data_IF_890471143940
#
_entry.id   IF_890471143940
#
_cell.length_a   1.000
_cell.length_b   1.000
_cell.length_c   1.000
_cell.angle_alpha   90.00
_cell.angle_beta   90.00
_cell.angle_gamma   90.00
#
_symmetry.space_group_name_H-M   'P 1'
#
loop_
_entity.id
_entity.type
_entity.pdbx_description
1 polymer ?
#
# COMPACT_ATOMS: atom_id res chain seq x y z
N UNK A 1 29.16 -1.72 50.61
CA UNK A 1 29.54 -1.11 49.61
C UNK A 1 27.97 -1.61 48.51
N UNK A 2 27.95 -0.50 48.20
CA UNK A 2 26.33 -0.96 47.03
C UNK A 2 26.98 -1.62 46.02
N UNK A 3 25.92 -2.64 45.59
CA UNK A 3 26.10 -3.74 44.11
C UNK A 3 25.22 -2.49 43.60
N UNK A 4 25.58 -1.71 42.61
CA UNK A 4 25.38 -1.75 41.30
C UNK A 4 24.76 -2.36 40.24
N UNK A 5 23.50 -3.07 40.37
CA UNK A 5 23.26 -3.59 39.60
C UNK A 5 23.19 -3.00 37.64
N UNK A 6 23.66 -3.67 36.61
CA UNK A 6 24.18 -2.83 35.42
C UNK A 6 22.89 -3.33 34.50
N UNK A 7 21.62 -2.64 34.64
CA UNK A 7 20.65 -2.90 33.50
C UNK A 7 21.42 -3.12 32.01
N UNK A 8 21.87 -4.40 31.36
CA UNK A 8 21.50 -3.89 29.81
C UNK A 8 20.87 -3.04 29.20
N UNK A 9 21.55 -1.69 28.62
CA UNK A 9 20.50 -1.33 27.95
C UNK A 9 20.73 -2.12 26.74
N UNK A 10 19.47 -2.85 25.80
CA UNK A 10 18.89 -3.72 24.95
C UNK A 10 18.63 -2.76 24.09
N UNK A 11 19.87 -1.97 23.23
CA UNK A 11 19.92 -1.34 22.04
C UNK A 11 18.79 -1.80 21.10
N UNK A 12 17.31 -1.70 21.12
CA UNK A 12 16.56 -1.89 19.75
C UNK A 12 17.40 -1.07 18.32
N UNK A 13 17.86 -2.59 17.95
CA UNK A 13 18.08 -2.15 16.67
C UNK A 13 17.19 -2.39 15.60
N UNK A 14 16.97 -0.54 15.14
CA UNK A 14 15.50 -0.24 14.84
C UNK A 14 16.12 -0.30 13.53
N UNK A 15 15.22 -1.39 12.56
CA UNK A 15 15.62 -1.27 11.14
C UNK A 15 15.49 0.17 10.64
N UNK A 16 16.29 0.42 9.95
CA UNK A 16 15.94 1.71 9.07
C UNK A 16 14.72 2.09 7.91
N UNK A 17 14.57 1.36 7.15
CA UNK A 17 13.56 1.33 6.16
C UNK A 17 12.67 -0.16 6.60
N UNK A 18 11.78 -0.22 7.79
CA UNK A 18 11.50 -2.00 7.89
C UNK A 18 10.51 -2.23 7.39
N UNK A 19 9.30 -1.74 6.27
CA UNK A 19 8.22 -1.99 5.79
C UNK A 19 8.35 -0.90 4.72
N UNK A 20 7.37 -1.14 3.74
CA UNK A 20 6.82 -0.64 2.71
C UNK A 20 6.80 0.58 2.86
N UNK A 21 7.20 1.71 2.48
CA UNK A 21 7.44 2.87 2.53
C UNK A 21 8.29 3.75 3.67
N UNK A 22 8.89 2.52 4.27
CA UNK A 22 9.96 3.07 5.80
C UNK A 22 8.83 3.29 6.57
N UNK A 23 9.16 3.83 8.36
CA UNK A 23 8.61 4.20 9.44
C UNK A 23 7.65 4.42 8.90
N UNK A 24 6.22 3.39 9.72
CA UNK A 24 5.09 3.69 9.65
C UNK A 24 4.10 3.85 8.22
N UNK A 25 4.93 4.07 7.34
CA UNK A 25 4.53 3.84 5.78
C UNK A 25 4.35 5.21 5.14
N UNK A 26 5.35 6.24 6.16
CA UNK A 26 5.46 7.79 5.78
C UNK A 26 6.29 8.10 4.59
N UNK A 27 6.94 7.59 3.84
CA UNK A 27 7.75 7.74 3.14
C UNK A 27 9.15 8.85 3.23
N UNK A 28 9.60 8.85 4.61
CA UNK A 28 10.17 9.99 4.66
C UNK A 28 11.64 9.18 5.47
N UNK A 29 12.62 9.74 4.76
CA UNK A 29 14.06 9.43 5.12
C UNK A 29 14.37 10.71 6.18
N UNK A 30 15.45 10.43 6.81
CA UNK A 30 16.08 11.44 7.77
C UNK A 30 16.94 12.80 6.48
N UNK A 31 17.23 13.61 7.42
CA UNK A 31 17.84 14.63 6.41
C UNK A 31 19.57 14.46 5.92
N UNK A 32 19.72 13.39 5.41
CA UNK A 32 21.41 12.99 4.82
C UNK A 32 21.22 13.53 3.35
N UNK A 33 21.89 14.05 3.16
CA UNK A 33 22.69 14.17 1.60
C UNK A 33 22.31 13.40 0.31
N UNK A 34 21.44 13.43 -0.51
CA UNK A 34 20.93 12.25 -1.31
C UNK A 34 21.43 13.04 -2.64
N UNK A 35 21.31 11.69 -3.41
CA UNK A 35 21.70 12.51 -4.99
C UNK A 35 20.23 13.41 -5.44
N UNK A 36 20.79 14.24 -6.34
CA UNK A 36 19.83 14.69 -7.59
C UNK A 36 19.79 14.26 -8.55
N UNK A 37 20.93 13.94 -9.06
CA UNK A 37 21.39 13.19 -10.38
C UNK A 37 21.81 12.06 -10.15
N UNK A 38 21.22 10.86 -10.80
CA UNK A 38 21.78 9.71 -10.73
C UNK A 38 21.31 8.76 -12.28
N UNK A 39 21.91 7.37 -12.79
CA UNK A 39 21.80 6.98 -13.73
C UNK A 39 22.47 5.49 -13.22
N UNK A 40 22.34 4.40 -14.53
CA UNK A 40 23.28 3.34 -14.24
C UNK A 40 24.53 3.49 -14.29
N UNK A 41 25.02 4.87 -14.67
CA UNK A 41 26.94 5.01 -14.69
C UNK A 41 26.89 5.92 -14.34
N UNK A 42 25.80 7.06 -13.33
CA UNK A 42 26.15 8.29 -12.33
C UNK A 42 25.79 8.00 -11.11
N UNK A 43 26.54 8.14 -10.06
CA UNK A 43 25.85 8.05 -8.73
C UNK A 43 25.95 6.48 -8.08
N UNK A 44 26.06 5.57 -8.61
CA UNK A 44 25.89 3.98 -8.41
C UNK A 44 26.89 3.65 -7.83
N UNK A 45 26.49 3.24 -6.66
CA UNK A 45 27.43 2.84 -5.56
C UNK A 45 27.58 1.23 -5.78
N UNK A 46 26.27 0.53 -6.42
CA UNK A 46 26.31 -0.49 -6.66
C UNK A 46 25.08 -0.78 -7.15
N UNK A 47 24.87 -1.97 -8.53
CA UNK A 47 23.77 -2.47 -9.09
C UNK A 47 24.03 -3.91 -8.99
N UNK A 48 22.51 -4.87 -8.91
CA UNK A 48 22.68 -5.78 -8.88
C UNK A 48 21.43 -6.76 -9.92
N UNK A 49 21.56 -7.84 -10.47
CA UNK A 49 20.48 -7.95 -11.12
C UNK A 49 19.53 -9.12 -10.24
N UNK A 50 18.00 -8.86 -10.24
CA UNK A 50 17.26 -9.58 -9.52
C UNK A 50 16.04 -10.01 -10.35
N UNK A 51 15.71 -10.90 -9.72
CA UNK A 51 14.35 -11.52 -10.03
C UNK A 51 13.11 -10.67 -10.52
N UNK A 52 12.25 -10.71 -11.18
CA UNK A 52 10.74 -10.16 -11.26
C UNK A 52 10.26 -9.80 -10.38
N UNK A 53 9.53 -9.02 -10.20
CA UNK A 53 8.61 -8.63 -8.83
C UNK A 53 8.51 -7.17 -8.65
N UNK A 54 7.43 -6.78 -7.85
CA UNK A 54 6.95 -5.57 -7.77
C UNK A 54 7.23 -4.96 -6.25
N UNK A 55 7.79 -6.17 -5.81
CA UNK A 55 8.01 -5.63 -3.91
C UNK A 55 8.94 -4.16 -3.94
N UNK A 56 8.67 -3.77 -3.12
CA UNK A 56 9.88 -2.34 -2.49
C UNK A 56 10.64 -3.20 -1.64
N UNK A 57 12.35 -2.23 -2.38
CA UNK A 57 12.69 -3.00 -0.85
C UNK A 57 13.10 -2.91 0.44
N UNK A 58 13.30 -3.44 1.18
CA UNK A 58 12.86 -3.30 2.99
C UNK A 58 14.20 -3.55 3.43
N UNK A 59 14.74 -2.64 4.32
CA UNK A 59 16.37 -2.75 4.89
C UNK A 59 16.37 -2.78 6.31
N UNK A 60 17.31 -3.14 6.63
CA UNK A 60 17.72 -3.23 8.17
C UNK A 60 19.40 -2.67 8.05
N UNK A 61 20.02 -2.54 8.92
CA UNK A 61 20.93 -2.17 8.95
C UNK A 61 22.45 -2.67 7.80
N UNK A 62 21.95 -3.89 7.73
CA UNK A 62 22.88 -4.78 7.27
C UNK A 62 22.53 -5.81 5.62
N UNK A 63 21.01 -5.99 6.00
CA UNK A 63 20.28 -6.57 4.70
C UNK A 63 19.27 -5.55 3.93
N UNK A 64 19.19 -6.39 2.84
CA UNK A 64 18.01 -5.68 2.06
C UNK A 64 17.04 -7.29 1.45
N UNK A 65 15.38 -6.78 1.83
CA UNK A 65 14.69 -7.90 1.54
C UNK A 65 13.94 -7.66 0.55
N UNK A 66 13.53 -8.75 -0.46
CA UNK A 66 12.84 -8.31 -1.49
C UNK A 66 11.64 -9.56 -1.99
N UNK A 67 10.53 -9.67 -2.07
CA UNK A 67 9.74 -10.56 -3.02
C UNK A 67 9.82 -10.66 -4.09
N UNK A 68 10.25 -11.68 -5.02
CA UNK A 68 10.17 -11.80 -6.38
C UNK A 68 9.29 -13.02 -6.72
N UNK A 69 9.31 -13.26 -7.90
CA UNK A 69 8.27 -14.19 -8.91
C UNK A 69 9.20 -14.41 -10.71
N UNK A 70 9.53 -15.75 -10.86
CA UNK A 70 10.80 -15.94 -11.48
C UNK A 70 10.45 -17.79 -12.17
N UNK A 71 9.81 -17.86 -13.00
CA UNK A 71 9.75 -19.21 -13.78
C UNK A 71 8.61 -20.17 -12.81
N UNK A 72 7.60 -19.47 -12.51
CA UNK A 72 6.53 -20.00 -11.48
C UNK A 72 6.67 -19.86 -10.14
N UNK A 73 8.13 -19.80 -9.92
CA UNK A 73 8.18 -20.01 -8.31
C UNK A 73 8.39 -18.46 -7.64
N UNK A 74 7.76 -18.40 -6.65
CA UNK A 74 8.16 -17.82 -5.29
C UNK A 74 9.07 -17.50 -4.37
N UNK A 75 9.72 -15.96 -4.86
CA UNK A 75 11.11 -15.99 -4.36
C UNK A 75 11.08 -15.03 -3.26
N UNK A 76 12.01 -15.19 -1.56
CA UNK A 76 12.17 -13.85 -0.81
C UNK A 76 13.69 -14.35 -1.30
N UNK A 77 14.41 -12.68 -1.52
CA UNK A 77 15.52 -12.13 -1.68
C UNK A 77 16.40 -11.63 -0.94
N UNK A 78 17.40 -12.27 -0.34
CA UNK A 78 18.08 -11.18 0.95
C UNK A 78 19.87 -10.41 -0.13
N UNK A 79 19.69 -9.30 0.21
CA UNK A 79 21.20 -9.34 -0.65
C UNK A 79 21.99 -8.47 1.01
N UNK A 80 22.82 -8.29 0.71
CA UNK A 80 24.02 -7.45 1.19
C UNK A 80 23.87 -6.08 1.20
N UNK A 81 23.47 -5.05 1.99
CA UNK A 81 23.06 -3.93 2.12
C UNK A 81 24.36 -2.98 1.13
N UNK A 82 25.54 -3.27 2.12
CA UNK A 82 26.85 -2.82 1.31
C UNK A 82 27.51 -2.80 0.09
N UNK A 83 27.37 -4.24 -0.18
CA UNK A 83 27.68 -4.70 -1.75
C UNK A 83 26.59 -5.08 -2.34
N UNK A 84 25.50 -4.98 -2.26
CA UNK A 84 24.48 -5.31 -3.40
C UNK A 84 24.63 -6.96 -3.07
N UNK A 85 25.40 -7.61 -2.63
CA UNK A 85 25.56 -9.10 -3.07
C UNK A 85 24.12 -9.72 -2.74
N UNK A 86 23.78 -10.96 -3.48
CA UNK A 86 22.76 -11.94 -3.37
C UNK A 86 23.85 -13.14 -1.94
N UNK A 87 22.72 -12.81 -0.68
CA UNK A 87 23.51 -13.62 0.23
C UNK A 87 22.29 -15.34 0.35
N UNK A 88 20.81 -15.03 -0.45
CA UNK A 88 20.01 -15.51 -0.51
C UNK A 88 19.17 -16.25 -0.87
N UNK A 89 18.29 -16.76 -1.50
CA UNK A 89 17.03 -16.79 -2.11
C UNK A 89 16.15 -18.28 -1.42
N UNK A 90 15.00 -17.85 -0.92
CA UNK A 90 14.20 -18.68 -0.66
C UNK A 90 12.87 -18.91 -1.13
N UNK A 91 12.86 -20.23 -1.93
CA UNK A 91 11.42 -20.42 -3.00
C UNK A 91 10.32 -20.42 -1.60
N UNK A 92 9.63 -19.99 -1.76
CA UNK A 92 8.17 -20.21 -1.26
C UNK A 92 7.61 -21.09 -1.87
N UNK A 93 6.17 -22.24 -0.84
CA UNK A 93 5.25 -23.34 -1.57
C UNK A 93 4.66 -22.34 -2.79
N UNK A 94 3.91 -22.92 -3.56
CA UNK A 94 3.06 -22.29 -4.56
C UNK A 94 1.94 -23.37 -4.59
N UNK A 95 1.24 -23.76 -3.68
CA UNK A 95 0.19 -25.01 -4.17
C UNK A 95 -0.85 -24.70 -5.41
N UNK A 96 -1.16 -22.85 -5.43
CA UNK A 96 -1.65 -22.90 -6.17
C UNK A 96 -1.76 -21.47 -7.28
N UNK A 97 -2.37 -20.93 -7.80
CA UNK A 97 -1.70 -19.80 -8.34
C UNK A 97 -3.33 -18.90 -8.36
N UNK A 98 -3.07 -17.69 -8.06
CA UNK A 98 -4.37 -16.60 -7.41
C UNK A 98 -4.04 -15.85 -9.25
N UNK A 99 -5.47 -15.69 -9.49
CA UNK A 99 -5.73 -14.58 -10.28
C UNK A 99 -5.39 -13.46 -9.71
N UNK A 100 -4.97 -12.68 -11.14
CA UNK A 100 -4.26 -11.53 -11.08
C UNK A 100 -4.20 -10.28 -12.12
N UNK A 101 -4.26 -9.66 -12.22
CA UNK A 101 -4.13 -8.36 -13.15
C UNK A 101 -2.30 -8.56 -14.05
N UNK A 102 -3.00 -8.49 -15.46
CA UNK A 102 -1.12 -8.30 -16.30
C UNK A 102 -0.27 -6.98 -15.59
N UNK A 103 -0.61 -6.19 -14.76
CA UNK A 103 -0.43 -4.80 -14.21
C UNK A 103 0.52 -5.12 -12.36
N UNK A 104 0.14 -6.07 -12.35
CA UNK A 104 0.04 -7.25 -11.01
C UNK A 104 1.28 -7.84 -10.97
N UNK A 105 1.63 -8.35 -10.20
CA UNK A 105 2.82 -9.81 -9.78
C UNK A 105 2.38 -10.10 -8.52
N UNK A 106 2.39 -11.39 -8.25
CA UNK A 106 2.09 -12.34 -7.12
C UNK A 106 3.28 -12.27 -6.10
N UNK A 107 4.19 -11.23 -6.60
CA UNK A 107 5.46 -10.50 -6.13
C UNK A 107 5.07 -9.14 -5.47
N UNK A 108 3.79 -8.48 -5.73
CA UNK A 108 3.57 -7.07 -5.19
C UNK A 108 3.99 -6.94 -3.96
N UNK A 109 3.36 -7.39 -2.78
CA UNK A 109 3.49 -7.13 -1.12
C UNK A 109 4.93 -7.35 -1.01
N UNK A 110 5.19 -6.24 -0.49
CA UNK A 110 6.89 -5.76 0.33
C UNK A 110 7.09 -6.86 1.36
N UNK A 111 8.11 -7.56 1.74
CA UNK A 111 8.32 -7.73 2.98
C UNK A 111 8.06 -6.68 3.93
N UNK A 112 8.06 -7.22 5.29
CA UNK A 112 8.38 -6.57 6.14
C UNK A 112 9.40 -7.25 7.78
N UNK A 113 10.24 -6.07 8.26
CA UNK A 113 11.63 -6.91 9.08
C UNK A 113 11.14 -5.92 10.44
N UNK A 114 11.69 -6.94 11.48
CA UNK A 114 12.20 -6.60 12.88
C UNK A 114 13.71 -6.30 13.49
N UNK A 115 14.13 -6.13 12.00
CA UNK A 115 16.01 -6.03 12.10
C UNK A 115 16.51 -7.52 12.33
N UNK A 116 15.90 -8.70 12.59
CA UNK A 116 16.53 -9.84 12.82
C UNK A 116 15.49 -10.76 11.78
N UNK A 117 14.33 -10.46 11.57
CA UNK A 117 13.41 -11.34 10.69
C UNK A 117 12.99 -11.02 9.66
N UNK A 118 12.90 -11.22 9.15
CA UNK A 118 11.58 -10.96 7.80
C UNK A 118 10.51 -11.85 7.62
N UNK A 119 9.61 -11.14 7.84
CA UNK A 119 7.83 -11.71 6.83
C UNK A 119 7.53 -11.33 5.73
N UNK A 120 6.87 -12.13 5.30
CA UNK A 120 6.70 -12.04 3.65
C UNK A 120 4.88 -12.73 2.92
N UNK A 121 4.56 -11.66 2.39
CA UNK A 121 3.00 -12.32 2.11
C UNK A 121 3.33 -12.53 0.77
N UNK A 122 3.09 -13.92 0.20
CA UNK A 122 2.33 -14.21 -1.24
C UNK A 122 1.12 -14.50 -1.42
N UNK A 123 0.08 -13.95 -2.09
CA UNK A 123 -1.37 -14.25 -2.35
C UNK A 123 -1.42 -15.98 -2.57
N UNK A 124 -0.46 -16.73 -3.31
CA UNK A 124 -0.77 -18.34 -4.05
C UNK A 124 -0.31 -19.13 -2.98
N UNK A 125 0.16 -18.83 -1.71
CA UNK A 125 0.44 -19.33 -0.48
C UNK A 125 -0.02 -19.02 0.93
N UNK A 126 0.35 -17.21 1.73
CA UNK A 126 -0.10 -17.05 2.57
C UNK A 126 1.65 -16.51 3.51
N UNK A 127 1.77 -16.51 4.69
CA UNK A 127 2.83 -15.87 5.02
C UNK A 127 3.57 -16.71 5.56
N UNK A 128 4.93 -16.15 5.37
CA UNK A 128 5.96 -16.90 5.71
C UNK A 128 7.38 -16.27 6.54
N UNK A 129 7.67 -16.79 7.64
CA UNK A 129 8.84 -15.69 8.13
C UNK A 129 9.92 -16.37 7.88
N UNK A 130 11.15 -15.40 8.13
CA UNK A 130 12.41 -16.26 8.02
C UNK A 130 13.31 -15.47 8.64
N UNK A 131 14.65 -16.20 9.53
CA UNK A 131 15.55 -15.65 9.97
C UNK A 131 16.47 -14.63 8.66
N UNK A 132 17.45 -13.81 9.18
CA UNK A 132 18.05 -12.52 8.41
C UNK A 132 19.40 -13.59 7.85
N UNK A 133 19.43 -14.94 8.35
CA UNK A 133 20.42 -15.42 7.53
C UNK A 133 19.61 -16.73 6.21
N UNK A 134 17.98 -16.43 6.63
CA UNK A 134 17.11 -17.16 5.40
C UNK A 134 16.77 -18.74 6.07
N UNK A 135 16.60 -18.76 7.46
CA UNK A 135 16.42 -19.95 7.88
C UNK A 135 14.77 -20.09 8.00
N UNK A 136 14.01 -20.42 7.91
CA UNK A 136 12.56 -20.62 7.75
C UNK A 136 12.36 -21.07 8.72
N UNK A 137 11.58 -19.81 9.87
CA UNK A 137 11.21 -19.94 11.15
C UNK A 137 9.37 -20.70 11.13
N UNK A 138 8.77 -19.92 10.77
CA UNK A 138 7.53 -20.44 10.25
C UNK A 138 6.67 -19.72 9.25
N UNK A 139 5.65 -20.87 8.89
CA UNK A 139 4.75 -20.75 7.60
C UNK A 139 3.34 -20.91 8.32
N UNK A 140 2.64 -20.04 7.78
CA UNK A 140 1.14 -20.19 7.62
C UNK A 140 0.73 -20.00 6.46
N UNK A 141 0.00 -20.91 5.84
CA UNK A 141 -0.88 -21.04 4.72
C UNK A 141 -2.14 -20.02 4.61
N UNK A 142 -2.32 -19.46 3.65
CA UNK A 142 -3.95 -18.72 4.09
C UNK A 142 -4.48 -18.62 2.53
N UNK A 143 -5.78 -18.35 2.37
CA UNK A 143 -6.37 -18.59 1.27
C UNK A 143 -7.06 -20.03 0.68
N UNK A 144 -7.47 -20.26 -0.34
CA UNK A 144 -7.55 -19.62 -1.63
C UNK A 144 -8.59 -17.97 -1.41
N UNK A 145 -8.08 -17.04 -1.95
CA UNK A 145 -8.45 -15.60 -2.03
C UNK A 145 -9.33 -15.79 -3.02
N UNK A 146 -10.71 -14.72 -3.10
CA UNK A 146 -11.49 -14.58 -4.32
C UNK A 146 -11.20 -12.76 -4.62
N UNK A 147 -9.51 -12.86 -5.50
CA UNK A 147 -9.36 -11.73 -5.86
C UNK A 147 -9.14 -11.92 -7.21
N UNK A 148 -9.74 -11.28 -8.22
CA UNK A 148 -9.21 -10.84 -9.17
C UNK A 148 -8.38 -10.46 -9.74
N UNK A 149 -7.72 -9.34 -9.18
CA UNK A 149 -6.69 -8.26 -9.74
C UNK A 149 -5.33 -8.83 -8.98
N UNK A 150 -5.47 -9.98 -8.01
CA UNK A 150 -4.17 -10.66 -6.88
C UNK A 150 -4.07 -9.45 -5.84
N UNK A 151 -2.89 -9.43 -5.10
CA UNK A 151 -2.83 -9.09 -3.80
C UNK A 151 -1.50 -7.66 -4.08
N UNK A 152 -1.71 -6.81 -3.41
CA UNK A 152 -1.18 -5.42 -3.10
C UNK A 152 -0.89 -5.19 -2.04
N UNK A 153 -1.73 -5.41 -0.75
CA UNK A 153 -1.42 -5.53 0.45
C UNK A 153 -0.25 -5.88 0.81
N UNK A 154 0.69 -4.90 1.95
CA UNK A 154 2.00 -5.54 2.34
C UNK A 154 1.61 -5.71 3.63
N UNK A 155 2.25 -6.79 4.44
CA UNK A 155 2.40 -7.15 6.02
C UNK A 155 2.99 -5.45 6.73
N UNK A 156 2.86 -5.36 7.82
CA UNK A 156 3.24 -4.70 8.96
C UNK A 156 3.84 -5.43 9.99
N UNK A 157 4.04 -4.79 11.29
CA UNK A 157 4.66 -5.15 12.15
C UNK A 157 3.99 -4.12 13.40
N UNK A 158 2.85 -4.76 13.99
CA UNK A 158 3.08 -4.00 15.42
C UNK A 158 2.73 -4.71 16.83
N UNK A 159 3.09 -4.10 18.14
CA UNK A 159 2.82 -5.24 19.23
C UNK A 159 3.33 -6.31 19.32
N UNK A 160 4.16 -6.72 18.70
CA UNK A 160 4.74 -7.95 18.26
C UNK A 160 4.06 -9.10 17.70
N UNK A 161 3.30 -8.47 16.62
CA UNK A 161 2.33 -9.25 15.68
C UNK A 161 2.58 -8.84 14.45
N UNK A 162 2.30 -9.45 13.22
CA UNK A 162 2.43 -9.61 11.90
C UNK A 162 0.72 -9.25 11.62
N UNK A 163 0.61 -8.07 11.11
CA UNK A 163 -0.62 -7.57 10.92
C UNK A 163 -1.16 -7.55 9.07
N UNK A 164 -1.92 -8.38 8.59
CA UNK A 164 -2.50 -8.22 7.39
C UNK A 164 -3.68 -8.07 7.05
N UNK A 165 -4.02 -7.16 5.89
CA UNK A 165 -5.07 -7.24 5.30
C UNK A 165 -5.75 -8.27 4.34
N UNK A 166 -6.35 -8.88 4.94
CA UNK A 166 -6.90 -9.83 3.21
C UNK A 166 -8.51 -9.74 2.74
N UNK A 167 -8.49 -8.39 2.39
CA UNK A 167 -9.55 -7.66 1.31
C UNK A 167 -9.75 -8.53 0.39
N UNK A 168 -10.88 -8.99 0.14
CA UNK A 168 -11.45 -9.89 -1.06
C UNK A 168 -12.79 -9.51 -1.55
N UNK A 169 -13.70 -10.35 -2.87
CA UNK A 169 -14.70 -9.97 -3.23
C UNK A 169 -15.71 -11.07 -1.62
N UNK A 170 -15.61 -11.78 -0.99
CA UNK A 170 -15.86 -12.56 -0.17
C UNK A 170 -15.20 -13.01 0.46
N UNK A 171 -15.67 -12.97 2.03
CA UNK A 171 -15.01 -12.92 3.35
C UNK A 171 -13.49 -12.16 3.58
N UNK A 172 -13.85 -11.19 3.11
CA UNK A 172 -12.44 -10.28 3.63
C UNK A 172 -12.19 -10.21 5.19
N UNK A 173 -11.15 -10.24 5.57
CA UNK A 173 -11.08 -9.92 6.99
C UNK A 173 -9.25 -9.29 6.69
N UNK A 174 -9.34 -9.10 8.60
CA UNK A 174 -7.99 -8.08 9.00
C UNK A 174 -7.60 -9.38 9.60
N UNK A 175 -6.28 -9.97 9.77
CA UNK A 175 -5.40 -10.65 10.75
C UNK A 175 -4.38 -10.40 11.79
N UNK A 176 -4.17 -11.19 12.78
CA UNK A 176 -2.66 -10.59 13.64
C UNK A 176 -2.27 -12.05 13.46
N UNK A 177 -0.99 -12.18 13.40
CA UNK A 177 -0.08 -13.83 13.36
C UNK A 177 0.79 -12.83 14.85
N UNK A 178 1.15 -13.67 15.81
CA UNK A 178 2.53 -13.89 16.84
C UNK A 178 3.76 -13.57 15.65
N UNK A 179 4.27 -13.16 15.94
CA UNK A 179 5.58 -12.77 15.37
C UNK A 179 6.83 -13.82 15.47
N UNK A 180 6.61 -14.16 16.97
CA UNK A 180 7.74 -15.20 16.95
C UNK A 180 7.16 -16.86 16.59
N UNK A 181 5.46 -16.95 16.49
CA UNK A 181 5.03 -18.24 16.30
C UNK A 181 4.66 -18.48 15.10
N UNK A 182 4.12 -17.78 14.62
CA UNK A 182 3.23 -17.57 13.46
C UNK A 182 1.35 -18.20 13.07
N UNK A 183 1.50 -18.33 14.86
CA UNK A 183 0.15 -18.31 15.67
C UNK A 183 -0.68 -17.23 15.33
N UNK A 184 -2.11 -17.12 14.59
CA UNK A 184 -3.41 -16.51 14.96
C UNK A 184 -3.39 -16.15 16.07
N UNK A 185 -3.50 -14.79 16.13
CA UNK A 185 -3.58 -14.05 17.54
C UNK A 185 -5.12 -13.50 17.67
N UNK A 186 -5.57 -13.12 16.54
CA UNK A 186 -7.00 -12.83 16.13
C UNK A 186 -7.19 -12.53 14.48
N UNK A 187 -8.68 -12.41 14.00
CA UNK A 187 -9.15 -12.49 12.96
C UNK A 187 -10.34 -12.10 12.98
N UNK A 188 -10.39 -10.46 12.12
CA UNK A 188 -11.57 -10.04 12.20
C UNK A 188 -12.29 -9.83 10.73
N UNK A 189 -13.33 -10.43 10.74
CA UNK A 189 -14.14 -10.70 9.74
C UNK A 189 -14.50 -8.63 9.48
N UNK A 190 -14.68 -8.79 7.94
CA UNK A 190 -14.47 -7.17 7.49
C UNK A 190 -15.85 -7.58 6.19
N UNK A 191 -17.17 -7.94 6.84
CA UNK A 191 -18.10 -8.16 5.57
C UNK A 191 -18.30 -6.77 4.82
N UNK A 192 -18.23 -6.13 4.89
CA UNK A 192 -18.32 -4.49 4.49
C UNK A 192 -17.54 -3.90 3.20
N UNK A 193 -16.37 -4.93 3.30
CA UNK A 193 -15.19 -4.38 2.79
C UNK A 193 -15.06 -5.32 1.36
N UNK A 194 -14.90 -5.47 0.26
CA UNK A 194 -14.56 -6.30 -1.00
C UNK A 194 -13.46 -6.30 -1.15
N UNK A 195 -12.52 -6.50 -2.44
CA UNK A 195 -11.62 -6.77 -2.81
C UNK A 195 -10.55 -5.20 -2.45
N UNK A 196 -9.01 -4.86 -1.98
CA UNK A 196 -8.70 -3.74 -1.47
C UNK A 196 -7.19 -4.07 -1.82
N UNK A 197 -6.41 -3.32 -1.63
CA UNK A 197 -4.70 -3.13 -2.02
C UNK A 197 -3.95 -2.58 -0.78
N UNK A 198 -4.75 -1.85 0.11
CA UNK A 198 -4.18 -0.96 1.07
C UNK A 198 -3.20 -1.86 2.10
N UNK A 199 -2.27 -1.00 2.63
CA UNK A 199 -1.19 -1.56 4.11
C UNK A 199 -1.73 -0.64 4.94
N UNK A 200 -2.16 -0.84 6.26
CA UNK A 200 -2.10 -0.70 6.95
C UNK A 200 -1.78 0.61 7.74
N UNK A 201 -1.69 1.35 8.53
CA UNK A 201 -0.89 2.02 9.50
C UNK A 201 -0.94 2.19 10.73
N UNK A 202 0.14 2.08 11.60
CA UNK A 202 -0.28 1.82 13.22
C UNK A 202 -0.66 3.61 13.33
N UNK A 203 -1.74 3.45 14.79
CA UNK A 203 -2.11 4.86 15.12
C UNK A 203 -1.51 5.03 17.02
N UNK A 204 -1.28 5.59 16.98
CA UNK A 204 -0.68 5.47 18.66
C UNK A 204 -1.33 6.88 19.44
N UNK A 205 -2.24 6.64 19.99
CA UNK A 205 -3.10 7.94 20.41
C UNK A 205 -2.06 8.58 21.51
N UNK A 206 -2.06 9.63 21.96
CA UNK A 206 -1.39 10.74 23.07
C UNK A 206 -2.30 9.44 24.27
N UNK A 207 -3.42 9.68 24.85
CA UNK A 207 -3.76 8.61 25.33
C UNK A 207 -4.40 7.84 25.26
N UNK A 208 -4.05 6.24 25.30
CA UNK A 208 -4.94 5.22 25.32
C UNK A 208 -4.52 3.86 24.51
N UNK A 209 -4.89 3.23 24.03
CA UNK A 209 -4.19 1.85 23.15
C UNK A 209 -3.78 2.30 21.87
N UNK A 210 -2.81 1.49 21.18
CA UNK A 210 -2.73 1.41 20.01
C UNK A 210 -4.05 1.25 18.98
N UNK A 211 -3.85 1.75 18.02
CA UNK A 211 -5.11 1.55 16.77
C UNK A 211 -4.53 1.22 15.44
N UNK A 212 -5.25 0.25 14.81
CA UNK A 212 -4.71 -0.08 13.36
C UNK A 212 -5.69 0.92 12.21
N UNK A 213 -5.20 1.33 11.53
CA UNK A 213 -6.14 2.22 10.43
C UNK A 213 -6.05 1.10 9.36
N UNK A 214 -7.06 1.06 8.99
CA UNK A 214 -7.40 0.28 7.93
C UNK A 214 -7.96 0.50 6.68
N UNK A 215 -7.58 1.51 5.72
CA UNK A 215 -8.82 1.66 4.14
C UNK A 215 -9.13 0.55 3.68
N UNK A 216 -10.17 0.20 3.13
CA UNK A 216 -10.74 -0.67 2.89
C UNK A 216 -12.40 -0.24 1.84
N UNK A 217 -12.60 -0.99 1.57
CA UNK A 217 -14.29 -0.38 0.24
C UNK A 217 -14.82 1.06 1.12
N UNK A 218 -14.98 1.38 0.19
CA UNK A 218 -15.98 2.58 0.41
C UNK A 218 -15.49 3.13 2.40
N UNK A 219 -14.80 3.00 2.90
CA UNK A 219 -14.41 3.61 4.15
C UNK A 219 -12.54 3.52 4.48
N UNK A 220 -12.63 3.85 5.63
CA UNK A 220 -11.66 4.04 6.32
C UNK A 220 -12.25 3.32 7.86
N UNK A 221 -11.19 2.33 8.81
CA UNK A 221 -11.87 1.86 9.65
C UNK A 221 -10.92 1.98 10.74
N UNK A 222 -10.97 2.16 11.95
CA UNK A 222 -9.97 2.10 12.82
C UNK A 222 -10.24 0.72 14.34
N UNK A 223 -9.59 -0.22 14.12
CA UNK A 223 -9.44 -1.02 14.70
C UNK A 223 -8.34 -1.85 15.75
N UNK A 224 -8.83 -2.11 17.22
CA UNK A 224 -8.28 -1.87 18.25
C UNK A 224 -6.72 -2.93 18.10
N UNK A 225 -5.63 -2.48 18.36
CA UNK A 225 -4.47 -3.50 18.28
C UNK A 225 -4.42 -5.06 18.92
N UNK A 226 -4.88 -5.18 19.62
CA UNK A 226 -4.70 -6.03 20.77
C UNK A 226 -5.82 -7.04 20.79
N UNK A 227 -7.24 -6.43 20.40
CA UNK A 227 -8.49 -7.56 20.10
C UNK A 227 -8.73 -7.34 19.01
N UNK A 228 -8.69 -6.62 17.99
CA UNK A 228 -9.12 -6.79 16.68
C UNK A 228 -10.46 -5.86 16.77
N UNK A 229 -10.52 -5.32 17.43
CA UNK A 229 -12.30 -4.60 17.43
C UNK A 229 -12.24 -3.44 16.49
N UNK A 230 -13.40 -3.49 16.01
CA UNK A 230 -13.92 -2.22 15.22
C UNK A 230 -13.99 -0.90 16.35
N UNK A 231 -13.24 0.02 16.30
CA UNK A 231 -13.74 0.93 16.73
C UNK A 231 -14.24 2.31 16.36
N UNK A 232 -13.80 3.00 15.50
CA UNK A 232 -14.39 4.00 14.74
C UNK A 232 -14.05 4.18 13.11
N UNK A 233 -15.18 4.45 12.27
CA UNK A 233 -14.78 4.67 10.78
C UNK A 233 -15.58 5.50 10.37
N UNK A 234 -15.23 6.21 9.02
CA UNK A 234 -15.75 7.06 7.92
C UNK A 234 -15.81 6.24 6.71
N UNK A 235 -16.51 7.34 6.80
CA UNK A 235 -17.58 6.28 5.26
C UNK A 235 -17.33 7.32 3.95
N UNK A 236 -17.87 7.40 2.54
CA UNK A 236 -17.60 7.86 1.70
C UNK A 236 -16.16 8.19 1.36
N UNK A 237 -15.33 6.78 0.56
CA UNK A 237 -14.03 6.57 0.11
C UNK A 237 -14.65 5.99 -1.24
N UNK A 238 -13.81 6.08 -2.21
CA UNK A 238 -13.84 5.39 -3.44
C UNK A 238 -13.81 3.94 -2.77
N UNK A 239 -14.44 3.03 -4.17
CA UNK A 239 -13.93 1.31 -3.80
C UNK A 239 -12.33 1.09 -4.29
N UNK A 240 -11.83 -0.37 -3.89
CA UNK A 240 -10.44 -0.67 -4.25
C UNK A 240 -9.66 0.25 -3.67
N UNK A 241 -9.28 0.80 -2.63
CA UNK A 241 -8.44 1.04 -1.62
C UNK A 241 -6.89 0.93 -1.45
N UNK A 242 -6.11 2.17 -2.01
CA UNK A 242 -4.46 1.41 -2.16
C UNK A 242 -3.61 2.22 -1.43
N UNK A 243 -4.06 3.96 -1.08
CA UNK A 243 -2.78 4.26 -0.28
C UNK A 243 -2.61 4.04 1.03
N UNK A 244 -1.71 3.98 1.42
CA UNK A 244 -1.18 4.20 2.83
C UNK A 244 -1.34 5.09 3.45
N UNK A 245 -2.54 4.53 5.21
CA UNK A 245 -2.77 5.81 6.03
C UNK A 245 -1.41 6.76 6.09
N UNK A 246 -1.62 8.09 5.69
CA UNK A 246 -0.31 8.34 6.33
C UNK A 246 -0.76 9.43 7.87
N UNK A 247 -0.13 9.21 8.88
CA UNK A 247 -0.43 9.95 9.91
C UNK A 247 0.18 10.73 10.74
N UNK A 248 -0.05 11.94 10.73
CA UNK A 248 0.77 13.42 11.71
C UNK A 248 -0.31 13.49 13.02
N UNK A 249 0.39 13.18 14.20
CA UNK A 249 -0.19 13.26 15.30
C UNK A 249 -1.69 12.79 15.08
N UNK A 250 -2.55 13.56 15.49
CA UNK A 250 -4.13 12.86 15.50
C UNK A 250 -4.50 13.06 14.30
N UNK A 251 -4.27 13.71 13.24
CA UNK A 251 -4.61 14.00 11.85
C UNK A 251 -4.20 12.70 10.92
N UNK A 252 -5.33 11.93 10.13
CA UNK A 252 -5.19 11.06 9.55
C UNK A 252 -5.11 11.23 8.09
N UNK A 253 -4.58 11.13 6.73
CA UNK A 253 -4.92 11.52 5.38
C UNK A 253 -4.97 10.18 4.72
N UNK A 254 -5.93 10.07 4.08
CA UNK A 254 -6.25 8.70 2.75
C UNK A 254 -6.61 8.90 1.98
N UNK A 255 -6.33 8.68 0.64
CA UNK A 255 -6.93 8.84 -1.09
C UNK A 255 -7.66 7.55 -1.22
N UNK A 256 -8.15 7.72 -2.10
CA UNK A 256 -9.25 6.76 -2.73
C UNK A 256 -9.23 7.11 -4.07
N UNK A 257 -9.23 6.07 -5.23
CA UNK A 257 -9.91 6.59 -6.46
C UNK A 257 -10.41 5.23 -7.05
N UNK A 258 -11.31 5.57 -8.12
CA UNK A 258 -12.00 4.67 -9.09
C UNK A 258 -12.03 5.32 -10.31
N UNK A 259 -12.67 4.62 -11.10
CA UNK A 259 -13.07 5.02 -12.69
C UNK A 259 -14.08 5.64 -12.53
N UNK A 260 -14.55 6.80 -13.05
CA UNK A 260 -15.88 7.36 -13.24
C UNK A 260 -16.26 8.39 -11.88
N UNK A 261 -15.12 8.63 -11.20
CA UNK A 261 -15.04 9.06 -9.15
C UNK A 261 -14.90 10.20 -9.61
N UNK A 262 -14.47 11.20 -10.70
CA UNK A 262 -13.84 12.26 -10.82
C UNK A 262 -15.25 13.15 -11.39
N UNK A 263 -16.25 12.53 -11.55
CA UNK A 263 -17.90 12.98 -12.26
C UNK A 263 -18.70 12.93 -10.94
N UNK A 264 -20.09 13.47 -11.28
CA UNK A 264 -20.86 13.95 -10.21
C UNK A 264 -21.60 12.17 -10.58
N UNK A 265 -21.95 11.75 -9.27
CA UNK A 265 -22.53 10.53 -9.05
C UNK A 265 -24.10 10.42 -10.07
N UNK A 266 -24.12 9.29 -10.84
CA UNK A 266 -25.17 8.80 -11.43
C UNK A 266 -26.45 8.62 -10.61
N UNK A 267 -27.86 9.13 -10.46
CA UNK A 267 -28.36 8.35 -10.15
C UNK A 267 -28.81 6.52 -10.26
N UNK A 268 -28.98 5.90 -9.24
CA UNK A 268 -28.61 4.27 -9.31
C UNK A 268 -29.77 4.27 -8.21
N UNK A 269 -30.50 2.52 -9.31
CA UNK A 269 -32.39 2.31 -8.35
C UNK A 269 -31.39 1.68 -7.33
N UNK A 270 -32.73 1.22 -6.09
CA UNK A 270 -32.23 0.95 -5.05
C UNK A 270 -32.82 -0.57 -5.33
N UNK A 271 -32.00 -1.43 -4.56
CA UNK A 271 -32.54 -2.79 -4.97
C UNK A 271 -33.77 -3.54 -5.17
N UNK A 272 -34.96 -2.78 -4.84
CA UNK A 272 -36.37 -3.21 -4.66
C UNK A 272 -36.68 -2.69 -6.57
N UNK A 273 -36.16 -1.20 -6.70
CA UNK A 273 -36.45 -0.63 -7.88
C UNK A 273 -35.82 -1.35 -9.36
N UNK A 274 -34.73 -1.95 -8.71
CA UNK A 274 -33.81 -2.79 -9.66
C UNK A 274 -34.32 -4.07 -9.63
N UNK A 275 -35.09 -4.75 -9.05
CA UNK A 275 -35.71 -5.74 -8.98
C UNK A 275 -37.04 -5.26 -9.81
N UNK A 276 -38.17 -4.91 -9.48
CA UNK A 276 -38.98 -4.46 -10.63
C UNK A 276 -38.63 -4.14 -11.70
N UNK A 277 -37.30 -3.79 -12.17
CA UNK A 277 -36.79 -3.55 -13.38
C UNK A 277 -36.30 -4.34 -14.35
N UNK A 278 -35.56 -5.25 -13.83
CA UNK A 278 -34.50 -6.24 -14.38
C UNK A 278 -35.13 -7.42 -14.27
N UNK A 279 -35.53 -7.71 -12.80
CA UNK A 279 -36.04 -9.28 -12.46
C UNK A 279 -37.37 -10.04 -13.54
N UNK A 280 -36.93 -10.01 -14.39
CA UNK A 280 -37.73 -10.46 -15.44
C UNK A 280 -38.91 -11.50 -15.18
N UNK A 281 -37.61 -12.81 -14.69
CA UNK A 281 -38.20 -13.91 -13.94
C UNK A 281 -38.67 -13.97 -13.27
N UNK A 282 -38.86 -13.24 -12.32
CA UNK A 282 -39.17 -12.82 -10.49
C UNK A 282 -38.48 -14.00 -10.35
N UNK A 283 -37.08 -14.00 -10.17
CA UNK A 283 -36.77 -15.25 -8.83
C UNK A 283 -35.49 -14.83 -8.03
N UNK A 284 -36.06 -12.87 -7.84
CA UNK A 284 -35.72 -12.43 -6.62
C UNK A 284 -33.79 -12.19 -7.11
N UNK A 285 -33.27 -12.06 -8.12
CA UNK A 285 -31.83 -12.09 -8.13
C UNK A 285 -31.80 -11.36 -9.60
N UNK A 286 -31.02 -11.02 -10.40
CA UNK A 286 -30.81 -9.89 -11.52
C UNK A 286 -29.44 -10.67 -12.46
N UNK A 287 -29.86 -11.52 -13.36
CA UNK A 287 -28.73 -11.88 -14.44
C UNK A 287 -28.02 -10.98 -14.93
N UNK A 288 -27.10 -11.42 -15.68
CA UNK A 288 -26.67 -10.49 -16.72
C UNK A 288 -26.65 -10.09 -17.65
N UNK A 289 -28.11 -11.04 -18.20
CA UNK A 289 -29.01 -10.67 -19.15
C UNK A 289 -29.92 -9.76 -19.17
N UNK A 290 -30.18 -9.66 -18.01
CA UNK A 290 -31.64 -9.32 -17.48
C UNK A 290 -30.80 -7.18 -16.80
N UNK A 291 -29.77 -7.36 -16.49
CA UNK A 291 -29.49 -6.19 -16.13
C UNK A 291 -29.07 -5.52 -16.62
N UNK A 292 -28.55 -4.29 -15.87
CA UNK A 292 -27.95 -3.16 -17.49
C UNK A 292 -26.42 -2.99 -17.34
N UNK A 293 -25.91 -4.23 -17.32
CA UNK A 293 -24.61 -4.76 -17.64
C UNK A 293 -23.98 -4.39 -19.04
N UNK A 294 -23.28 -3.57 -18.97
CA UNK A 294 -22.86 -3.44 -20.61
C UNK A 294 -21.85 -4.59 -20.96
N UNK A 295 -21.37 -5.13 -21.04
CA UNK A 295 -19.94 -6.18 -21.06
C UNK A 295 -19.97 -7.30 -19.92
N UNK A 296 -18.88 -8.28 -20.16
CA UNK A 296 -18.64 -9.25 -18.94
C UNK A 296 -17.86 -8.57 -17.84
N UNK A 297 -16.81 -8.12 -18.21
CA UNK A 297 -16.04 -6.89 -17.13
C UNK A 297 -17.11 -6.40 -16.08
N UNK A 298 -18.18 -5.61 -16.20
CA UNK A 298 -18.84 -5.06 -15.38
C UNK A 298 -20.05 -5.73 -14.78
N UNK A 299 -20.11 -6.93 -15.09
CA UNK A 299 -20.88 -7.77 -14.75
C UNK A 299 -20.28 -8.74 -13.42
N UNK A 300 -18.41 -9.16 -14.17
CA UNK A 300 -17.90 -10.00 -13.00
C UNK A 300 -17.40 -9.14 -11.79
N UNK A 301 -17.05 -7.94 -12.27
CA UNK A 301 -17.32 -6.60 -11.10
C UNK A 301 -18.11 -6.43 -10.12
N UNK A 302 -19.29 -7.18 -10.60
CA UNK A 302 -20.65 -7.17 -9.00
C UNK A 302 -20.80 -8.21 -8.84
N UNK A 303 -21.02 -9.59 -9.31
CA UNK A 303 -21.12 -10.23 -9.04
C UNK A 303 -19.84 -10.76 -8.24
N UNK A 304 -19.60 -10.92 -6.98
CA UNK A 304 -18.87 -10.66 -6.04
C UNK A 304 -18.17 -12.41 -5.74
N UNK A 305 -19.40 -12.84 -5.88
CA UNK A 305 -19.31 -14.60 -5.51
C UNK A 305 -19.38 -15.73 -6.89
N UNK A 306 -19.20 -15.06 -7.91
CA UNK A 306 -19.19 -15.76 -8.80
C UNK A 306 -20.26 -16.61 -9.29
N UNK A 307 -21.59 -16.92 -8.92
CA UNK A 307 -22.92 -17.52 -8.56
C UNK A 307 -23.70 -17.38 -10.16
N UNK A 308 -22.89 -15.71 -10.76
CA UNK A 308 -23.38 -15.92 -12.14
C UNK A 308 -24.88 -14.75 -12.66
N UNK A 309 -25.19 -14.42 -10.90
CA UNK A 309 -26.17 -13.80 -10.43
C UNK A 309 -26.01 -12.32 -9.51
N UNK A 310 -26.73 -12.00 -9.66
CA UNK A 310 -26.27 -10.51 -8.57
C UNK A 310 -27.58 -10.55 -7.71
N UNK A 311 -27.18 -10.48 -6.41
CA UNK A 311 -27.96 -10.64 -5.29
C UNK A 311 -28.53 -8.86 -4.57
N UNK A 312 -28.96 -8.85 -3.42
CA UNK A 312 -28.90 -7.60 -2.81
C UNK A 312 -27.57 -6.72 -2.21
N UNK A 313 -26.93 -7.84 -2.18
CA UNK A 313 -25.31 -7.43 -1.23
C UNK A 313 -24.64 -6.67 -2.27
N UNK A 314 -24.46 -7.55 -3.59
CA UNK A 314 -23.58 -7.65 -4.69
C UNK A 314 -24.50 -6.23 -5.50
N UNK A 315 -25.71 -5.67 -5.54
CA UNK A 315 -26.33 -4.68 -6.41
C UNK A 315 -26.03 -2.93 -5.20
N UNK A 316 -26.09 -3.69 -3.61
CA UNK A 316 -25.59 -2.35 -2.63
C UNK A 316 -23.86 -1.95 -2.93
N UNK A 317 -23.13 -2.80 -3.62
CA UNK A 317 -21.83 -2.71 -3.79
C UNK A 317 -21.82 -2.15 -5.11
N UNK A 318 -22.64 -2.59 -6.12
CA UNK A 318 -22.63 -1.69 -7.36
C UNK A 318 -22.80 -0.37 -7.21
N UNK A 319 -24.26 -0.15 -6.25
CA UNK A 319 -24.34 0.78 -6.25
C UNK A 319 -23.66 2.04 -5.69
N UNK A 320 -23.11 1.62 -4.25
CA UNK A 320 -21.62 2.59 -3.94
C UNK A 320 -20.54 2.56 -4.45
N UNK A 321 -20.39 1.87 -5.50
CA UNK A 321 -19.31 2.14 -6.94
C UNK A 321 -20.02 3.08 -7.46
N UNK A 322 -20.90 2.96 -8.05
CA UNK A 322 -21.12 4.34 -8.81
C UNK A 322 -21.41 5.63 -8.82
N UNK A 323 -21.63 5.38 -7.12
CA UNK A 323 -22.16 6.68 -6.54
C UNK A 323 -20.79 6.97 -5.66
N UNK A 324 -19.22 6.46 -5.49
CA UNK A 324 -18.48 6.58 -4.95
C UNK A 324 -18.08 7.37 -5.69
N UNK A 325 -17.10 9.17 -5.03
CA UNK A 325 -16.29 10.13 -5.57
C UNK A 325 -14.71 9.29 -4.93
N UNK A 326 -13.65 10.17 -6.29
CA UNK A 326 -12.47 10.46 -5.82
C UNK A 326 -12.40 11.48 -4.58
N UNK A 327 -11.35 11.12 -3.88
CA UNK A 327 -11.15 11.98 -2.58
C UNK A 327 -9.69 11.31 -1.85
N UNK A 328 -9.04 12.50 -1.81
CA UNK A 328 -8.17 12.84 -0.59
C UNK A 328 -8.94 13.05 0.92
N UNK A 329 -8.66 12.69 2.00
CA UNK A 329 -9.18 13.04 2.94
C UNK A 329 -8.57 13.46 4.23
N UNK A 330 -8.83 14.49 5.37
CA UNK A 330 -8.07 14.64 6.83
C UNK A 330 -9.13 14.12 7.59
N UNK A 331 -8.84 13.55 8.31
CA UNK A 331 -9.74 12.53 9.79
C UNK A 331 -8.75 12.79 10.92
N UNK A 332 -9.71 13.40 11.57
CA UNK A 332 -9.74 13.52 13.23
C UNK A 332 -9.44 12.21 13.48
N UNK A 333 -8.08 11.93 14.57
CA UNK A 333 -8.46 10.44 15.01
C UNK A 333 -9.61 10.24 16.45
N UNK A 334 -9.65 9.19 16.33
CA UNK A 334 -10.36 8.83 17.83
C UNK A 334 -11.77 8.46 17.42
N UNK A 335 -12.90 8.69 18.29
CA UNK A 335 -14.21 8.57 18.18
C UNK A 335 -14.74 6.98 18.39
N UNK A 336 -15.94 6.74 18.33
CA UNK A 336 -16.97 6.00 18.47
C UNK A 336 -17.63 5.57 17.58
N UNK A 337 -17.97 4.13 16.62
CA UNK A 337 -18.54 3.86 15.82
C UNK A 337 -18.45 4.95 14.20
N UNK A 338 -19.63 5.40 13.82
CA UNK A 338 -19.52 5.89 12.73
C UNK A 338 -19.25 7.33 12.97
N UNK A 339 -18.36 8.22 12.60
CA UNK A 339 -17.40 9.03 12.56
C UNK A 339 -17.46 10.40 11.69
N UNK A 340 -18.27 9.70 10.11
CA UNK A 340 -18.46 10.44 9.10
C UNK A 340 -18.45 11.71 9.03
N UNK A 341 -19.72 12.46 9.70
CA UNK A 341 -20.16 13.62 9.69
C UNK A 341 -19.27 14.37 10.51
N UNK A 342 -18.45 13.86 11.67
CA UNK A 342 -18.06 15.11 13.10
C UNK A 342 -16.23 14.95 12.74
N UNK A 343 -15.64 13.46 12.03
CA UNK A 343 -13.95 14.44 12.12
C UNK A 343 -13.54 13.79 10.80
N UNK A 344 -14.35 14.55 9.58
CA UNK A 344 -13.64 14.17 8.44
C UNK A 344 -13.34 15.76 8.42
N UNK A 345 -12.30 16.32 8.69
CA UNK A 345 -11.78 17.58 8.59
C UNK A 345 -12.00 18.69 7.19
N UNK A 346 -11.72 18.04 5.90
CA UNK A 346 -11.96 18.42 4.80
C UNK A 346 -11.27 17.31 3.87
N UNK A 347 -12.00 17.54 2.74
CA UNK A 347 -11.84 16.42 1.48
C UNK A 347 -11.26 17.58 0.44
N UNK A 348 -10.17 16.66 -0.65
CA UNK A 348 -9.80 17.26 -1.71
C UNK A 348 -10.37 16.07 -2.62
N UNK A 349 -10.81 16.40 -3.96
CA UNK A 349 -11.14 15.72 -4.99
C UNK A 349 -10.54 15.44 -6.80
N UNK A 350 -9.91 16.35 -6.42
CA UNK A 350 -9.10 17.02 -7.97
C UNK A 350 -7.71 16.17 -8.16
N UNK A 351 -7.90 15.52 -9.51
CA UNK A 351 -6.60 14.74 -9.78
C UNK A 351 -5.66 13.67 -8.71
N UNK A 352 -7.19 12.90 -7.73
CA UNK A 352 -6.81 11.74 -7.32
C UNK A 352 -5.80 10.56 -7.78
N UNK A 353 -4.83 10.32 -7.22
CA UNK A 353 -3.98 9.35 -7.88
C UNK A 353 -4.75 7.93 -7.66
N UNK A 354 -4.32 6.89 -8.61
CA UNK A 354 -5.26 5.52 -8.53
C UNK A 354 -4.10 4.57 -7.69
N UNK A 355 -2.89 4.94 -7.73
CA UNK A 355 -1.86 3.47 -6.78
C UNK A 355 -1.22 4.71 -5.60
N UNK A 356 -0.39 5.30 -6.25
CA UNK A 356 0.31 6.26 -5.77
C UNK A 356 -0.38 6.45 -4.25
N UNK A 357 0.43 6.37 -2.90
CA UNK A 357 0.34 7.11 -1.01
C UNK A 357 0.77 8.51 -1.49
N UNK A 358 -0.62 9.32 -0.80
CA UNK A 358 -0.11 10.71 -0.46
C UNK A 358 1.73 10.61 0.12
N UNK A 359 2.10 11.95 0.26
CA UNK A 359 3.32 12.14 1.25
C UNK A 359 3.32 13.34 1.68
N UNK A 360 3.41 13.42 3.25
CA UNK A 360 3.50 14.27 4.17
C UNK A 360 5.03 15.07 4.35
N UNK A 361 5.52 15.94 3.55
CA UNK A 361 7.08 16.34 4.02
C UNK A 361 6.88 17.69 4.37
N UNK A 362 7.64 18.42 5.46
CA UNK A 362 7.40 19.73 5.73
C UNK A 362 6.90 20.14 5.47
N UNK A 363 5.63 20.10 6.30
CA UNK A 363 4.46 20.38 5.90
C UNK A 363 3.67 20.94 5.04
N UNK A 364 3.57 20.14 4.06
CA UNK A 364 3.23 19.98 2.49
C UNK A 364 2.50 18.90 1.90
N UNK A 365 1.48 18.84 1.68
CA UNK A 365 0.93 17.17 1.00
C UNK A 365 1.10 17.09 -0.09
N UNK A 366 1.75 16.27 -0.56
CA UNK A 366 2.15 15.52 -2.29
C UNK A 366 1.20 14.79 -2.45
N UNK A 367 0.66 14.74 -3.53
CA UNK A 367 0.10 13.73 -4.21
C UNK A 367 0.91 13.59 -6.29
N UNK A 368 0.84 12.41 -6.17
CA UNK A 368 1.63 12.08 -7.48
C UNK A 368 0.64 11.18 -8.66
N UNK A 369 0.07 11.51 -9.65
CA UNK A 369 -0.87 10.88 -10.24
C UNK A 369 -0.38 10.51 -11.87
N UNK A 370 -1.07 9.51 -12.06
CA UNK A 370 -0.69 9.39 -13.72
C UNK A 370 -0.88 10.35 -14.79
N UNK A 371 -0.15 10.24 -15.68
CA UNK A 371 0.08 11.94 -16.71
C UNK A 371 1.01 12.47 -16.23
N UNK A 372 1.97 11.99 -14.95
CA UNK A 372 2.69 13.04 -14.70
C UNK A 372 1.93 14.36 -14.19
N UNK A 373 1.15 14.66 -12.94
CA UNK A 373 0.24 15.43 -12.38
C UNK A 373 0.78 15.34 -10.70
N UNK A 374 1.28 16.32 -10.85
CA UNK A 374 2.54 16.08 -9.32
C UNK A 374 1.80 17.66 -8.83
N UNK A 375 1.15 17.60 -7.18
CA UNK A 375 0.12 18.36 -6.53
C UNK A 375 0.75 18.40 -5.20
N UNK A 376 0.56 19.59 -4.61
CA UNK A 376 0.67 20.17 -3.64
C UNK A 376 -0.01 20.58 -3.17
N UNK A 377 -0.61 20.51 -1.32
CA UNK A 377 -1.42 20.88 -0.67
C UNK A 377 -1.39 21.51 0.43
N UNK A 378 -1.71 22.31 0.80
CA UNK A 378 -2.07 22.77 2.50
C UNK A 378 -2.66 21.11 3.18
N UNK A 379 -1.68 20.81 4.24
CA UNK A 379 -2.27 19.85 5.49
C UNK A 379 -3.57 20.12 5.83
N UNK A 380 -3.92 21.33 6.42
CA UNK A 380 -4.36 21.89 7.16
C UNK A 380 -5.76 22.25 6.53
N UNK A 381 -5.65 22.53 5.57
CA UNK A 381 -7.32 23.11 4.42
C UNK A 381 -7.56 22.17 3.45
N UNK A 382 -6.71 21.32 3.12
CA UNK A 382 -6.95 20.69 1.79
C UNK A 382 -6.45 21.61 0.72
N UNK A 383 -6.39 23.02 0.78
CA UNK A 383 -6.45 23.89 -0.31
C UNK A 383 -5.29 23.49 -1.25
N UNK A 384 -5.38 23.70 -2.71
CA UNK A 384 -4.30 23.77 -3.38
C UNK A 384 -3.42 24.82 -3.75
N UNK A 385 -2.19 24.39 -3.53
CA UNK A 385 -0.92 25.02 -3.56
C UNK A 385 -0.44 25.33 -5.33
N UNK A 386 0.08 24.11 -5.53
CA UNK A 386 0.57 24.11 -6.87
C UNK A 386 0.00 22.83 -7.56
N UNK A 387 -0.41 22.54 -8.72
CA UNK A 387 -0.78 21.17 -10.19
C UNK A 387 -0.03 21.65 -11.14
N UNK A 388 0.83 20.71 -11.38
CA UNK A 388 1.45 21.17 -12.80
C UNK A 388 1.47 19.31 -13.40
N UNK A 389 2.35 19.22 -14.55
CA UNK A 389 2.74 17.91 -15.09
C UNK A 389 4.22 18.13 -15.33
N UNK A 390 4.71 16.93 -14.46
CA UNK A 390 6.07 17.04 -14.64
C UNK A 390 6.91 16.78 -15.93
N UNK A 391 7.02 17.82 -17.07
CA UNK A 391 7.65 17.49 -18.58
C UNK A 391 8.42 17.00 -18.48
N UNK A 392 8.87 16.09 -19.44
CA UNK A 392 9.70 14.99 -19.60
C UNK A 392 9.29 13.63 -18.53
N UNK A 393 8.71 13.69 -18.04
CA UNK A 393 8.27 12.31 -16.89
C UNK A 393 6.96 12.23 -17.06
N UNK A 394 6.34 12.11 -18.11
CA UNK A 394 4.83 12.15 -18.12
C UNK A 394 4.42 9.86 -18.02
N UNK A 395 3.23 9.63 -18.28
CA UNK A 395 3.00 8.08 -18.12
C UNK A 395 2.66 7.34 -17.47
N UNK A 396 2.53 6.53 -16.30
CA UNK A 396 1.83 5.47 -15.28
C UNK A 396 3.10 5.88 -14.52
N UNK A 397 2.28 5.87 -13.13
CA UNK A 397 2.78 5.74 -11.97
C UNK A 397 2.44 4.49 -11.08
N UNK A 398 3.45 3.82 -10.13
CA UNK A 398 2.54 2.77 -9.75
C UNK A 398 3.34 2.57 -8.39
N UNK A 399 4.71 3.49 -8.29
CA UNK A 399 5.56 4.01 -6.89
C UNK A 399 5.31 5.09 -6.37
N UNK A 400 5.00 5.12 -4.71
CA UNK A 400 4.45 6.09 -4.30
C UNK A 400 5.71 7.18 -3.47
N UNK A 401 5.33 8.45 -4.22
CA UNK A 401 6.45 9.11 -3.39
C UNK A 401 7.15 9.47 -2.44
N UNK A 402 8.72 9.75 -2.22
CA UNK A 402 9.47 9.34 -1.32
C UNK A 402 10.53 10.66 -0.88
N UNK A 403 10.37 10.74 0.11
CA UNK A 403 10.87 12.32 0.07
C UNK A 403 12.22 11.91 1.24
N UNK A 404 13.38 12.91 1.49
CA UNK A 404 14.42 13.17 2.01
C UNK A 404 15.79 14.39 1.71
N UNK A 405 16.47 14.72 2.62
CA UNK A 405 17.19 16.16 2.11
C UNK A 405 16.70 16.79 1.21
N UNK A 406 14.82 17.45 1.81
CA UNK A 406 14.20 19.00 0.65
C UNK A 406 14.07 18.18 -0.42
N UNK A 407 13.98 16.55 -0.96
CA UNK A 407 13.45 16.24 -2.15
C UNK A 407 12.73 15.36 -1.98
N UNK A 408 11.93 15.34 -3.15
CA UNK A 408 10.71 14.33 -3.30
C UNK A 408 11.38 13.86 -4.55
N UNK A 409 11.16 12.41 -4.44
CA UNK A 409 11.63 10.88 -5.59
C UNK A 409 10.08 10.77 -6.32
N UNK A 410 10.15 10.88 -7.30
CA UNK A 410 8.91 10.04 -8.06
C UNK A 410 9.24 9.37 -9.28
N UNK A 411 9.09 7.95 -9.20
CA UNK A 411 9.17 7.05 -10.20
C UNK A 411 8.01 6.75 -11.01
N UNK A 412 7.85 7.07 -12.74
CA UNK A 412 6.90 6.35 -13.37
C UNK A 412 7.23 4.57 -13.93
N UNK A 413 6.32 4.44 -14.79
CA UNK A 413 6.67 2.92 -14.85
C UNK A 413 7.99 3.08 -15.99
N UNK A 414 7.86 3.88 -16.65
CA UNK A 414 8.88 4.01 -17.91
C UNK A 414 10.12 4.25 -17.27
N UNK A 415 10.91 3.82 -15.98
CA UNK A 415 11.96 4.23 -15.43
C UNK A 415 12.46 6.06 -15.25
N UNK A 416 12.05 6.44 -15.54
CA UNK A 416 11.99 7.79 -15.22
C UNK A 416 11.85 8.71 -13.65
N UNK A 417 12.93 8.80 -13.17
CA UNK A 417 12.93 9.52 -11.51
C UNK A 417 12.71 10.68 -11.60
N UNK A 418 11.81 11.66 -10.89
CA UNK A 418 11.62 12.89 -11.27
C UNK A 418 12.23 13.09 -9.86
N UNK A 419 13.50 14.11 -9.64
CA UNK A 419 13.45 14.76 -8.45
C UNK A 419 13.44 16.17 -8.33
N UNK A 420 12.31 16.59 -7.15
CA UNK A 420 11.37 17.88 -7.53
C UNK A 420 12.22 18.13 -5.83
N UNK A 421 12.04 19.38 -5.52
CA UNK A 421 12.59 20.37 -4.60
C UNK A 421 11.00 20.31 -3.78
N UNK A 422 11.35 19.89 -2.25
CA UNK A 422 10.12 19.47 -1.31
C UNK A 422 9.31 21.09 -0.69
N UNK A 423 9.23 21.80 -1.67
CA UNK A 423 8.47 23.54 -1.38
C UNK A 423 6.80 23.55 -1.86
N UNK A 424 6.40 23.98 -1.06
CA UNK A 424 5.29 24.24 -1.58
C UNK A 424 4.84 25.21 -3.10
N UNK A 425 5.10 25.34 -3.43
CA UNK A 425 5.94 25.86 -4.65
C UNK A 425 7.33 25.16 -5.18
N UNK A 426 7.22 23.82 -5.21
CA UNK A 426 7.93 22.51 -5.80
C UNK A 426 8.41 22.89 -6.92
N UNK A 427 9.75 22.77 -7.61
CA UNK A 427 10.79 22.65 -9.10
C UNK A 427 10.93 21.31 -9.71
N UNK A 428 10.93 21.35 -10.58
CA UNK A 428 11.81 19.71 -10.93
C UNK A 428 13.43 20.59 -10.78
N UNK A 429 14.39 19.65 -10.23
CA UNK A 429 15.69 19.44 -9.85
C UNK A 429 16.52 18.74 -10.94
N UNK A 430 15.78 17.63 -11.42
CA UNK A 430 16.36 16.63 -12.09
C UNK A 430 15.14 15.56 -12.90
N UNK A 431 15.38 14.66 -13.83
CA UNK A 431 14.62 13.82 -13.96
C UNK A 431 16.09 12.78 -14.83
N UNK A 432 15.97 11.40 -13.99
CA UNK A 432 17.19 10.34 -14.18
C UNK A 432 16.17 9.53 -14.89
N UNK A 433 16.93 8.74 -15.74
CA UNK A 433 16.80 8.02 -16.64
C UNK A 433 17.13 6.09 -16.13
N UNK A 434 17.23 5.15 -15.88
CA UNK A 434 17.40 3.82 -15.25
C UNK A 434 16.95 3.06 -16.89
N UNK A 435 15.98 3.18 -17.67
CA UNK A 435 15.66 2.91 -18.95
C UNK A 435 15.79 1.08 -18.89
N UNK A 436 14.98 1.37 -18.00
CA UNK A 436 14.13 -0.01 -17.05
C UNK A 436 12.86 0.49 -16.42
N UNK A 437 11.77 -0.81 -16.82
CA UNK A 437 10.20 -0.20 -16.09
C UNK A 437 10.33 -0.22 -14.46
N UNK A 438 9.75 0.33 -13.59
CA UNK A 438 9.60 1.07 -12.35
C UNK A 438 8.53 0.82 -11.92
N UNK A 439 8.28 -0.23 -10.59
CA UNK A 439 6.48 -0.20 -10.36
C UNK A 439 7.26 -0.53 -9.01
N UNK A 440 8.44 -0.47 -8.28
CA UNK A 440 8.40 -0.85 -6.84
C UNK A 440 8.49 1.13 -6.22
N UNK A 441 7.97 0.91 -5.26
CA UNK A 441 8.60 2.34 -4.21
C UNK A 441 10.32 2.78 -4.03
N UNK A 442 10.68 3.38 -4.50
CA UNK A 442 12.38 3.43 -3.76
C UNK A 442 12.52 3.51 -2.04
N UNK A 443 13.16 2.62 -1.63
CA UNK A 443 13.90 2.70 -0.12
C UNK A 443 14.84 3.85 0.24
N UNK A 444 14.30 4.92 0.65
CA UNK A 444 15.94 6.00 1.53
C UNK A 444 16.01 5.77 2.54
N UNK A 445 17.53 5.45 2.46
CA UNK A 445 18.03 5.94 3.99
C UNK A 445 19.95 5.84 4.30
N UNK A 446 19.96 6.69 5.14
CA UNK A 446 21.62 7.09 5.27
C UNK A 446 21.94 7.74 4.05
N UNK A 447 21.49 8.25 3.08
CA UNK A 447 22.11 9.57 1.64
C UNK A 447 22.07 8.36 0.95
N UNK A 448 21.60 7.38 0.71
CA UNK A 448 21.18 6.38 -0.06
C UNK A 448 19.97 6.03 -0.69
N UNK A 449 19.96 5.74 -1.82
CA UNK A 449 18.03 5.66 -2.83
C UNK A 449 18.65 4.20 -2.90
N UNK A 450 17.73 3.57 -2.57
CA UNK A 450 17.66 1.82 -3.08
C UNK A 450 16.40 1.86 -3.86
N UNK A 451 16.20 1.41 -5.28
CA UNK A 451 15.53 2.17 -6.38
C UNK A 451 15.13 0.41 -6.91
N UNK A 452 14.63 -0.34 -7.21
CA UNK A 452 14.26 -1.69 -7.87
C UNK A 452 13.31 -1.29 -9.42
N UNK A 453 14.19 -1.82 -10.22
CA UNK A 453 13.63 -1.74 -11.67
C UNK A 453 12.99 -3.09 -11.71
N UNK A 454 12.89 -3.13 -12.92
CA UNK A 454 11.90 -4.84 -13.38
C UNK A 454 13.19 -5.69 -13.34
N UNK A 455 14.01 -5.65 -13.80
CA UNK A 455 15.49 -6.99 -13.76
C UNK A 455 16.38 -6.36 -12.87
N UNK A 456 16.99 -4.71 -11.87
CA UNK A 456 17.81 -4.84 -11.03
C UNK A 456 17.62 -3.76 -9.97
N UNK A 457 18.24 -4.14 -8.95
CA UNK A 457 18.58 -3.26 -8.10
C UNK A 457 19.37 -2.03 -8.15
N UNK A 458 19.21 -1.04 -7.72
CA UNK A 458 20.33 -0.52 -7.27
C UNK A 458 20.54 0.45 -6.41
N UNK A 459 22.01 1.13 -5.55
CA UNK A 459 21.86 1.24 -4.27
C UNK A 459 22.91 2.60 -5.25
N UNK A 460 22.32 4.25 -5.38
CA UNK A 460 22.38 5.23 -5.60
C UNK A 460 22.62 5.98 -4.27
N UNK A 461 24.20 6.88 -4.09
CA UNK A 461 25.07 7.95 -3.22
C UNK A 461 25.36 8.89 -4.28
N UNK A 462 24.95 10.04 -3.03
CA UNK A 462 25.95 10.76 -3.86
C UNK A 462 27.81 10.86 -3.65
N UNK A 463 28.52 10.92 -4.88
CA UNK A 463 29.88 11.25 -4.61
C UNK A 463 30.18 12.83 -5.13
N UNK A 464 30.73 13.70 -4.13
CA UNK A 464 31.39 14.48 -4.02
C UNK A 464 32.33 14.84 -5.03
#
# INVERSE_FOLDING_TARGET
>A
MPHYAIVPLLCFILADWPQFRGPNGNGIADDTPLPTEFSPQKNVSWSTAVPPGHSSPVLTETRIFLTAAENEKLLTVCLDRASGKILWRREAPRPRKEESQPTNSPASPSPVTDGQNVYVFFGDFGLISYSADGEERWKLPLGPFNNQNGHGSSPILAGKMVILICDQDTDSYLLAVDQATGKIRWKTPRPDSTRGYATPALYQPKDGPAELIVPGAFQVVSYSLSTGERLWWIRGMAWQLKSVPLIDGDIIYVSGWETGGDTDPPEVLTWQQALEKYDTNHDGRISRAEGPFKNEGSFGDTDLDRDGLIDEREWNFYRARKTSQNNLVAIRAGGKGDVTDTHILWRFRKSIPNVPSPLLYRNVLFLMKEGGIFTSLDPKTGALIKQARLTGALGQYWSSPVAGDGKIYVSNQEGKVTVLSAFAQWQILAINDLDDEIFATPAIDRGRIYLRTRGTLYCFTRYD
#
